data_IF_910973023922
#
_entry.id   IF_910973023922
#
_cell.length_a   1.000
_cell.length_b   1.000
_cell.length_c   1.000
_cell.angle_alpha   90.00
_cell.angle_beta   90.00
_cell.angle_gamma   90.00
#
_symmetry.space_group_name_H-M   'P 1'
#
loop_
_entity.id
_entity.type
_entity.pdbx_description
1 polymer ?
#
# COMPACT_ATOMS: atom_id res chain seq x y z
N UNK A 1 -10.45 -7.43 -10.14
CA UNK A 1 -10.38 -8.58 -9.52
C UNK A 1 -9.12 -9.05 -8.87
N UNK A 2 -8.47 -9.00 -7.79
CA UNK A 2 -6.94 -9.28 -7.35
C UNK A 2 -7.08 -11.17 -7.46
N UNK A 3 -5.92 -11.19 -8.26
CA UNK A 3 -5.85 -12.77 -8.39
C UNK A 3 -5.36 -13.38 -7.08
N UNK A 4 -6.18 -14.12 -6.75
CA UNK A 4 -6.16 -15.30 -6.01
C UNK A 4 -4.70 -16.02 -6.05
N UNK A 5 -3.80 -15.48 -4.70
CA UNK A 5 -2.29 -15.49 -4.31
C UNK A 5 -3.05 -17.21 -3.17
N UNK A 6 -2.24 -18.78 -3.89
CA UNK A 6 -2.11 -19.68 -3.10
C UNK A 6 -0.88 -19.27 -2.32
N UNK A 7 -1.02 -19.82 -0.54
CA UNK A 7 0.32 -19.76 -0.07
C UNK A 7 1.86 -20.74 -0.51
N UNK A 8 1.26 -21.16 -1.12
CA UNK A 8 2.69 -22.20 -2.06
C UNK A 8 3.16 -21.52 -3.73
N UNK A 9 2.12 -20.56 -3.84
CA UNK A 9 2.25 -19.82 -5.32
C UNK A 9 3.84 -18.96 -4.84
N UNK A 10 4.76 -18.94 -5.41
CA UNK A 10 6.33 -18.02 -5.30
C UNK A 10 5.91 -16.79 -6.51
N UNK A 11 5.02 -16.92 -7.70
CA UNK A 11 4.51 -16.30 -8.83
C UNK A 11 3.34 -15.75 -8.69
N UNK A 12 2.54 -14.64 -9.43
CA UNK A 12 1.13 -14.48 -9.64
C UNK A 12 1.40 -14.79 -11.27
N UNK A 13 0.65 -14.81 -12.22
CA UNK A 13 0.41 -14.45 -13.29
C UNK A 13 -0.65 -13.40 -13.78
N UNK A 14 -0.23 -12.71 -14.85
CA UNK A 14 -0.42 -11.06 -14.61
C UNK A 14 -0.28 -11.08 -15.86
N UNK A 15 -1.50 -10.34 -16.80
CA UNK A 15 -1.93 -9.36 -18.14
C UNK A 15 -1.21 -8.90 -18.31
N UNK A 16 -0.16 -8.82 -19.43
CA UNK A 16 0.60 -7.56 -20.17
C UNK A 16 0.71 -6.71 -20.83
N UNK A 17 -1.12 -6.95 -21.31
CA UNK A 17 -1.28 -6.60 -22.50
C UNK A 17 -1.23 -7.11 -24.09
N UNK A 18 -2.71 -7.27 -24.57
CA UNK A 18 -2.36 -8.49 -25.35
C UNK A 18 -2.89 -9.90 -24.82
N UNK A 19 -2.92 -10.88 -25.65
CA UNK A 19 -2.81 -12.50 -25.52
C UNK A 19 -1.79 -13.02 -24.91
N UNK A 20 -0.76 -11.92 -23.97
CA UNK A 20 0.52 -12.60 -23.17
C UNK A 20 0.28 -12.38 -21.74
N UNK A 21 0.78 -13.38 -21.13
CA UNK A 21 0.68 -13.46 -19.60
C UNK A 21 1.97 -13.72 -19.32
N UNK A 22 2.52 -12.73 -18.34
CA UNK A 22 3.68 -13.18 -17.82
C UNK A 22 3.69 -13.38 -15.95
N UNK A 23 4.60 -14.17 -15.89
CA UNK A 23 4.86 -14.85 -14.17
C UNK A 23 5.89 -13.95 -13.10
N UNK A 24 4.60 -13.48 -12.84
CA UNK A 24 5.90 -12.49 -12.03
C UNK A 24 5.88 -12.67 -10.13
N UNK A 25 7.34 -13.06 -9.75
CA UNK A 25 7.09 -13.28 -8.61
C UNK A 25 6.88 -12.15 -8.04
N UNK A 26 5.86 -13.12 -6.58
CA UNK A 26 6.00 -12.05 -5.53
C UNK A 26 7.06 -11.77 -4.76
N UNK A 27 6.86 -10.08 -4.56
CA UNK A 27 8.09 -9.12 -3.92
C UNK A 27 7.92 -8.19 -2.84
N UNK A 28 8.46 -7.96 -2.06
CA UNK A 28 8.66 -6.93 -1.17
C UNK A 28 8.58 -5.40 -1.84
N UNK A 29 8.13 -4.79 -2.25
CA UNK A 29 8.45 -3.39 -2.62
C UNK A 29 9.49 -2.37 -1.57
N UNK A 30 10.40 -2.40 -1.99
CA UNK A 30 10.90 -1.01 -0.92
C UNK A 30 11.13 0.09 -1.29
N UNK A 31 11.66 1.04 0.10
CA UNK A 31 12.20 2.25 -0.48
C UNK A 31 14.02 2.05 -1.51
N UNK A 32 14.37 3.17 -1.63
CA UNK A 32 15.56 3.11 -2.27
C UNK A 32 16.93 3.41 -1.06
N UNK A 33 16.72 3.38 -0.37
CA UNK A 33 17.75 3.19 0.93
C UNK A 33 17.91 1.74 1.11
N UNK A 34 17.09 0.69 0.89
CA UNK A 34 17.20 -1.39 0.85
C UNK A 34 18.24 -1.41 -0.81
N UNK A 35 18.63 -2.32 -0.13
CA UNK A 35 19.30 -3.35 -1.52
C UNK A 35 18.19 -3.76 -2.16
N UNK A 36 18.09 -4.12 -3.57
CA UNK A 36 17.67 -5.31 -4.05
C UNK A 36 17.93 -6.43 -3.90
N UNK A 37 16.96 -7.28 -3.84
CA UNK A 37 17.26 -8.62 -3.78
C UNK A 37 16.02 -9.65 -4.21
N UNK A 38 16.15 -10.67 -4.41
CA UNK A 38 15.33 -11.54 -4.69
C UNK A 38 13.76 -11.11 -4.36
N UNK A 39 13.02 -11.05 -3.19
CA UNK A 39 11.89 -10.69 -2.45
C UNK A 39 11.91 -9.63 -2.48
N UNK A 40 12.89 -8.72 -2.23
CA UNK A 40 12.60 -7.14 -2.21
C UNK A 40 13.49 -6.42 -3.37
N UNK A 41 12.14 -5.38 -4.12
CA UNK A 41 12.65 -4.74 -5.54
C UNK A 41 12.37 -3.54 -4.63
N UNK A 42 13.75 -2.72 -5.06
CA UNK A 42 13.30 -1.46 -4.97
C UNK A 42 13.38 -0.63 -6.38
N UNK A 43 12.87 0.90 -6.63
CA UNK A 43 12.62 1.42 -8.01
C UNK A 43 14.73 2.08 -8.33
N UNK A 44 14.75 1.39 -9.87
CA UNK A 44 16.03 2.06 -10.47
C UNK A 44 16.31 3.34 -10.36
N UNK A 45 17.51 3.66 -9.72
CA UNK A 45 18.83 4.65 -9.32
C UNK A 45 17.98 5.77 -10.63
N UNK A 46 18.41 6.87 -10.03
CA UNK A 46 18.43 8.01 -10.63
C UNK A 46 18.90 8.03 -11.66
N UNK A 47 20.40 7.91 -12.48
CA UNK A 47 21.15 7.74 -13.06
C UNK A 47 20.95 6.17 -14.10
N UNK A 48 19.98 5.48 -13.54
CA UNK A 48 19.05 4.62 -14.26
C UNK A 48 17.91 4.83 -15.14
N UNK A 49 17.18 5.92 -15.09
CA UNK A 49 16.09 6.29 -15.32
C UNK A 49 16.73 7.50 -16.81
N UNK A 50 17.37 7.30 -17.37
CA UNK A 50 17.63 8.06 -18.59
C UNK A 50 16.61 7.28 -19.65
N UNK A 51 15.88 6.02 -19.65
CA UNK A 51 14.71 5.63 -20.18
C UNK A 51 13.84 5.24 -19.94
N UNK A 52 13.17 6.38 -20.49
CA UNK A 52 11.75 6.66 -20.53
C UNK A 52 10.68 5.77 -19.90
N UNK A 53 10.95 4.24 -20.03
CA UNK A 53 9.81 3.05 -19.31
C UNK A 53 10.55 3.43 -18.01
N UNK A 54 11.78 3.35 -17.65
CA UNK A 54 12.17 2.81 -16.10
C UNK A 54 11.97 3.95 -15.42
N UNK A 55 11.47 5.45 -16.17
CA UNK A 55 11.37 6.52 -15.30
C UNK A 55 9.53 6.31 -14.99
N UNK A 56 8.79 5.50 -15.91
CA UNK A 56 7.20 5.78 -15.84
C UNK A 56 7.40 4.25 -14.82
N UNK A 57 8.24 3.21 -14.81
CA UNK A 57 7.72 1.95 -14.01
C UNK A 57 8.49 2.65 -12.38
N UNK A 58 9.34 3.41 -12.26
CA UNK A 58 9.70 3.97 -10.97
C UNK A 58 8.43 5.22 -10.64
N UNK A 59 7.94 6.08 -11.12
CA UNK A 59 6.66 6.75 -11.03
C UNK A 59 5.23 5.43 -10.36
N UNK A 60 5.27 4.89 -10.92
CA UNK A 60 4.22 3.73 -10.59
C UNK A 60 4.56 3.26 -9.29
N UNK A 61 5.72 2.56 -9.03
CA UNK A 61 6.19 2.05 -8.05
C UNK A 61 6.51 2.81 -6.81
N UNK A 62 6.80 4.29 -6.93
CA UNK A 62 6.94 5.07 -5.98
C UNK A 62 5.33 5.83 -5.27
N UNK A 63 4.37 5.50 -6.64
CA UNK A 63 3.13 6.15 -5.97
C UNK A 63 2.21 4.73 -5.22
N UNK A 64 2.50 3.46 -5.73
CA UNK A 64 2.01 2.70 -4.87
C UNK A 64 2.59 2.16 -3.46
N UNK A 65 3.69 2.50 -3.54
CA UNK A 65 4.82 2.58 -2.23
C UNK A 65 4.59 3.69 -1.21
N UNK A 66 3.70 4.94 -1.71
CA UNK A 66 3.91 6.55 -1.29
C UNK A 66 2.16 5.75 -0.33
N UNK A 67 1.27 5.58 -1.65
CA UNK A 67 0.21 5.34 -0.22
C UNK A 67 -0.07 4.42 0.51
N UNK A 68 0.55 3.15 0.29
CA UNK A 68 0.96 2.28 1.92
C UNK A 68 1.62 3.24 2.92
N UNK A 69 2.69 3.88 2.53
CA UNK A 69 3.37 4.67 3.32
C UNK A 69 2.36 5.56 4.40
N UNK A 70 1.78 6.56 3.46
CA UNK A 70 0.80 7.31 3.99
C UNK A 70 -0.64 6.50 4.88
N UNK A 71 -1.08 5.80 4.09
CA UNK A 71 -1.84 4.66 5.20
C UNK A 71 -1.45 4.36 6.51
N UNK A 72 -0.17 3.94 6.51
CA UNK A 72 0.16 3.50 7.66
C UNK A 72 0.98 4.80 8.65
N UNK A 73 1.05 5.58 7.97
CA UNK A 73 1.78 7.02 8.98
C UNK A 73 0.53 7.52 9.77
N UNK A 74 -0.77 7.54 9.06
CA UNK A 74 -1.68 7.54 9.47
C UNK A 74 -2.16 6.74 10.83
N UNK A 75 -2.10 5.60 10.50
CA UNK A 75 -2.35 4.40 11.34
C UNK A 75 -1.28 4.53 12.39
N UNK A 76 -0.13 4.89 12.53
CA UNK A 76 0.73 4.54 13.83
C UNK A 76 0.52 6.14 14.55
N UNK A 77 0.29 6.98 14.07
CA UNK A 77 -0.43 8.58 14.26
C UNK A 77 -1.68 8.60 15.58
N UNK A 78 -2.50 7.35 15.27
CA UNK A 78 -3.44 7.17 15.63
C UNK A 78 -3.59 5.94 17.08
N UNK A 79 -2.66 5.27 16.43
CA UNK A 79 -2.86 3.80 17.49
C UNK A 79 -0.97 3.91 18.04
N UNK A 80 -1.13 3.93 19.25
CA UNK A 80 -0.15 4.06 19.99
C UNK A 80 0.25 2.69 20.10
N UNK A 81 -0.15 1.19 19.54
CA UNK A 81 0.26 0.20 19.66
C UNK A 81 1.51 0.10 18.59
N UNK A 82 1.03 0.70 17.68
CA UNK A 82 2.13 0.62 16.43
C UNK A 82 3.51 1.58 16.77
N UNK A 83 3.54 2.20 18.02
CA UNK A 83 4.47 3.10 17.86
C UNK A 83 5.82 1.85 18.59
N UNK A 84 5.39 1.28 19.06
CA UNK A 84 6.46 0.08 19.77
C UNK A 84 6.48 -1.01 18.46
N UNK A 85 7.36 -1.94 18.16
CA UNK A 85 7.14 -3.02 17.60
C UNK A 85 6.62 -4.22 18.39
N UNK A 86 5.85 -4.66 17.15
CA UNK A 86 4.66 -5.89 17.84
C UNK A 86 5.18 -7.40 18.31
N UNK A 87 5.32 -7.18 19.82
CA UNK A 87 6.47 -8.51 20.44
C UNK A 87 5.44 -9.66 20.25
N UNK A 88 4.77 -10.17 19.52
CA UNK A 88 3.90 -11.11 19.11
C UNK A 88 3.97 -11.91 17.69
N UNK A 89 3.97 -13.03 18.34
CA UNK A 89 4.02 -13.92 16.54
C UNK A 89 3.20 -13.40 15.60
N UNK A 90 3.78 -13.37 14.58
CA UNK A 90 3.55 -13.51 13.10
C UNK A 90 1.98 -13.31 13.03
N UNK A 91 1.79 -14.44 13.21
CA UNK A 91 0.11 -14.71 13.22
C UNK A 91 -0.92 -13.79 14.14
N UNK A 92 -0.54 -12.84 15.00
CA UNK A 92 -0.77 -12.20 15.58
C UNK A 92 -0.84 -10.71 14.91
N UNK A 93 0.38 -10.30 14.84
CA UNK A 93 0.56 -9.34 14.29
C UNK A 93 -0.15 -8.87 13.16
N UNK A 94 -0.02 -9.37 12.36
CA UNK A 94 -1.18 -9.34 11.15
C UNK A 94 -2.48 -9.19 11.20
N UNK A 95 -3.28 -9.89 12.56
CA UNK A 95 -4.66 -9.79 12.62
C UNK A 95 -4.58 -8.15 13.18
N UNK A 96 -3.83 -7.94 14.32
CA UNK A 96 -3.71 -6.52 14.59
C UNK A 96 -3.80 -5.48 13.45
N UNK A 97 -3.14 -5.90 12.61
CA UNK A 97 -2.92 -4.70 11.49
C UNK A 97 -4.03 -4.64 10.80
N UNK A 98 -4.59 -5.86 10.49
CA UNK A 98 -5.81 -6.14 9.84
C UNK A 98 -7.11 -5.33 10.42
N UNK A 99 -6.95 -5.42 11.97
CA UNK A 99 -8.50 -5.05 12.67
C UNK A 99 -8.15 -3.30 12.64
N UNK A 100 -6.80 -2.98 12.74
CA UNK A 100 -7.01 -1.85 13.28
C UNK A 100 -6.73 -1.16 11.76
N UNK A 101 -6.56 -1.54 10.66
CA UNK A 101 -6.65 -0.87 8.61
C UNK A 101 -8.33 -1.12 9.09
N UNK A 102 -9.19 -1.86 9.31
CA UNK A 102 -10.52 -1.90 9.02
C UNK A 102 -11.14 -1.04 9.79
N UNK A 103 -10.41 -0.64 11.41
CA UNK A 103 -11.44 0.33 12.03
C UNK A 103 -11.34 1.71 11.91
N UNK A 104 -9.35 1.95 11.16
CA UNK A 104 -9.20 3.21 10.89
C UNK A 104 -10.08 3.45 9.41
N UNK A 105 -10.41 2.88 8.50
CA UNK A 105 -11.22 2.96 7.47
C UNK A 105 -12.48 3.53 7.71
N UNK A 106 -13.20 2.45 8.52
CA UNK A 106 -14.75 2.98 8.81
C UNK A 106 -14.81 4.51 9.41
N UNK A 107 -13.50 4.71 10.61
CA UNK A 107 -13.53 6.01 10.98
C UNK A 107 -13.86 7.23 10.37
N UNK A 108 -13.12 7.15 9.09
CA UNK A 108 -12.53 7.95 8.39
C UNK A 108 -14.19 7.77 7.19
N UNK A 109 -14.66 7.10 6.71
CA UNK A 109 -15.46 6.93 5.88
C UNK A 109 -17.17 7.60 7.12
N UNK A 110 -16.91 7.11 8.57
CA UNK A 110 -17.47 8.03 9.73
C UNK A 110 -17.22 10.01 9.22
N UNK A 111 -16.28 10.06 9.90
CA UNK A 111 -15.72 11.19 9.60
C UNK A 111 -16.23 12.16 8.55
N UNK A 112 -15.82 11.77 7.36
CA UNK A 112 -16.25 12.10 5.96
C UNK A 112 -17.82 12.33 6.38
N UNK A 113 -18.61 11.61 6.50
CA UNK A 113 -20.05 11.73 6.80
C UNK A 113 -20.44 13.32 7.26
N UNK A 114 -19.74 13.06 8.62
CA UNK A 114 -20.06 13.92 9.63
C UNK A 114 -19.78 15.24 9.20
N UNK A 115 -18.49 15.74 8.69
CA UNK A 115 -18.30 16.40 7.60
C UNK A 115 -18.94 17.21 6.66
N UNK A 116 -19.47 16.41 5.73
CA UNK A 116 -20.34 16.95 4.85
C UNK A 116 -21.23 17.08 4.99
N UNK A 117 -22.17 16.27 6.16
CA UNK A 117 -23.74 16.86 6.79
C UNK A 117 -23.34 17.98 7.68
N UNK A 118 -22.19 18.42 8.02
CA UNK A 118 -21.79 19.91 8.83
C UNK A 118 -21.78 20.75 7.78
N UNK A 119 -21.38 20.88 6.51
CA UNK A 119 -21.14 21.32 5.44
C UNK A 119 -22.31 21.66 4.58
N UNK A 120 -23.37 20.67 4.95
CA UNK A 120 -24.76 20.94 4.25
C UNK A 120 -25.46 21.93 5.24
N UNK A 121 -25.64 21.69 6.03
CA UNK A 121 -26.41 22.67 7.41
C UNK A 121 -25.77 24.32 6.62
N UNK A 122 -24.74 24.37 6.40
CA UNK A 122 -24.24 25.88 6.16
C UNK A 122 -24.51 26.27 4.93
N UNK A 123 -25.33 25.40 4.13
CA UNK A 123 -25.58 26.29 2.52
C UNK A 123 -26.95 26.20 2.53
N UNK A 124 -27.79 25.92 3.55
CA UNK A 124 -29.06 26.30 3.17
C UNK A 124 -30.17 27.78 4.32
N UNK A 125 -28.60 28.00 4.96
CA UNK A 125 -29.47 29.03 5.37
C UNK A 125 -28.94 30.55 4.27
N UNK A 126 -29.42 30.59 3.79
CA UNK A 126 -29.55 32.12 2.84
C UNK A 126 -31.17 32.36 2.54
#
# INVERSE_FOLDING_TARGET
MFPSVSAASTTVVIPTGGDTFESVPIFLLGDSGYQNTYFLVTTFELAETEDAVCKDLNEHLSSARYKAKCAFGQLKCRWRILLRGIELVTTIAKDIVYALCIIQNFLMDWKSVYFMSMKGDFHNHK
#
